data_IF_470246269937
#
_entry.id   IF_470246269937
#
_cell.length_a   1.000
_cell.length_b   1.000
_cell.length_c   1.000
_cell.angle_alpha   90.00
_cell.angle_beta   90.00
_cell.angle_gamma   90.00
#
_symmetry.space_group_name_H-M   'P 1'
#
loop_
_entity.id
_entity.type
_entity.pdbx_description
1 polymer ?
#
# COMPACT_ATOMS: atom_id res chain seq x y z
N UNK A 1 53.63 -41.95 -57.00
CA UNK A 1 52.15 -41.68 -56.18
C UNK A 1 52.98 -42.77 -55.28
N UNK A 2 54.20 -42.46 -54.90
CA UNK A 2 55.00 -43.74 -54.18
C UNK A 2 56.60 -42.37 -53.29
N UNK A 3 56.34 -41.48 -53.32
CA UNK A 3 57.62 -40.59 -52.44
C UNK A 3 56.63 -39.61 -51.07
N UNK A 4 55.65 -39.73 -50.76
CA UNK A 4 54.97 -38.90 -50.37
C UNK A 4 54.65 -39.49 -48.62
N UNK A 5 55.16 -40.96 -48.77
CA UNK A 5 55.01 -41.99 -47.35
C UNK A 5 56.14 -41.91 -46.78
N UNK A 6 57.27 -41.67 -46.86
CA UNK A 6 58.55 -41.99 -46.39
C UNK A 6 58.50 -40.80 -44.98
N UNK A 7 57.72 -39.47 -45.42
CA UNK A 7 57.92 -38.26 -44.42
C UNK A 7 57.30 -38.64 -43.57
N UNK A 8 55.84 -39.37 -43.47
CA UNK A 8 55.11 -39.69 -42.34
C UNK A 8 55.69 -40.68 -41.39
N UNK A 9 56.59 -41.89 -41.79
CA UNK A 9 57.11 -42.83 -40.92
C UNK A 9 58.11 -41.95 -39.48
N UNK A 10 58.74 -41.16 -40.72
CA UNK A 10 60.04 -40.22 -39.46
C UNK A 10 59.04 -39.23 -38.71
N UNK A 11 58.11 -39.30 -38.78
CA UNK A 11 57.07 -38.24 -37.49
C UNK A 11 56.49 -39.52 -36.48
N UNK A 12 56.70 -40.70 -36.61
CA UNK A 12 56.07 -41.25 -35.72
C UNK A 12 57.67 -42.36 -34.82
N UNK A 13 58.55 -41.43 -34.94
CA UNK A 13 59.44 -42.06 -33.65
C UNK A 13 58.46 -41.71 -32.49
N UNK A 14 58.31 -43.07 -31.73
CA UNK A 14 57.73 -42.75 -30.12
C UNK A 14 58.34 -41.44 -29.24
N UNK A 15 57.50 -40.71 -29.00
CA UNK A 15 58.08 -39.60 -28.29
C UNK A 15 58.64 -40.00 -26.76
N UNK A 16 60.97 -39.68 -27.28
CA UNK A 16 61.41 -40.18 -26.18
C UNK A 16 60.99 -39.39 -24.98
N UNK A 17 59.94 -40.15 -23.80
CA UNK A 17 59.77 -39.87 -22.42
C UNK A 17 61.25 -39.87 -21.43
N UNK A 18 62.02 -39.20 -21.58
CA UNK A 18 62.88 -38.65 -20.96
C UNK A 18 62.96 -38.47 -19.25
N UNK A 19 63.32 -39.38 -18.12
CA UNK A 19 62.79 -39.37 -17.12
C UNK A 19 64.29 -38.98 -16.73
N UNK A 20 63.96 -37.81 -16.26
CA UNK A 20 65.38 -36.70 -15.92
C UNK A 20 64.97 -35.71 -14.80
N UNK A 21 65.15 -35.77 -13.53
CA UNK A 21 65.27 -34.52 -12.62
C UNK A 21 63.72 -34.40 -12.20
N UNK A 22 62.88 -34.78 -11.80
CA UNK A 22 61.85 -34.64 -11.17
C UNK A 22 61.12 -33.75 -11.42
N UNK A 23 61.06 -33.62 -12.76
CA UNK A 23 60.02 -32.83 -14.03
C UNK A 23 58.94 -33.78 -14.86
N UNK A 24 58.11 -32.82 -14.62
CA UNK A 24 56.70 -33.39 -15.04
C UNK A 24 56.98 -34.39 -17.02
N UNK A 25 56.32 -35.32 -16.89
CA UNK A 25 56.25 -35.73 -18.69
C UNK A 25 55.30 -35.24 -19.54
N UNK A 26 55.96 -34.36 -20.31
CA UNK A 26 55.10 -33.63 -21.12
C UNK A 26 55.47 -33.54 -22.81
N UNK A 27 54.70 -33.58 -23.61
CA UNK A 27 55.10 -33.76 -24.88
C UNK A 27 55.68 -32.67 -25.64
N UNK A 28 56.89 -33.35 -26.23
CA UNK A 28 57.84 -32.26 -26.97
C UNK A 28 57.15 -31.31 -27.80
N UNK A 29 56.48 -31.79 -28.58
CA UNK A 29 55.42 -30.76 -29.69
C UNK A 29 54.65 -29.68 -28.59
N UNK A 30 53.74 -30.29 -27.36
CA UNK A 30 53.52 -29.04 -26.46
C UNK A 30 54.44 -27.93 -26.30
N UNK A 31 56.04 -28.51 -25.54
CA UNK A 31 56.40 -27.82 -25.17
C UNK A 31 57.71 -26.08 -26.36
N UNK A 32 56.84 -26.58 -27.23
CA UNK A 32 57.44 -25.53 -28.37
C UNK A 32 56.43 -24.54 -28.59
N UNK A 33 54.91 -24.47 -27.53
CA UNK A 33 53.99 -23.43 -28.43
C UNK A 33 54.40 -22.28 -27.31
N UNK A 34 54.49 -21.28 -27.99
CA UNK A 34 54.98 -20.02 -27.11
C UNK A 34 54.10 -19.74 -26.38
N UNK A 35 53.13 -19.85 -25.92
CA UNK A 35 51.52 -19.71 -25.26
C UNK A 35 50.74 -20.55 -24.39
N UNK A 36 51.78 -21.99 -24.05
CA UNK A 36 51.61 -22.63 -23.38
C UNK A 36 52.27 -22.79 -21.58
N UNK A 37 51.62 -22.65 -20.79
CA UNK A 37 52.23 -22.68 -19.53
C UNK A 37 52.32 -23.90 -18.88
N UNK A 38 52.96 -24.48 -17.96
CA UNK A 38 53.06 -25.94 -17.62
C UNK A 38 53.67 -25.39 -16.26
N UNK A 39 52.59 -25.70 -15.07
CA UNK A 39 53.05 -25.43 -13.91
C UNK A 39 52.65 -27.16 -12.78
N UNK A 40 53.24 -27.54 -11.99
CA UNK A 40 53.14 -28.47 -11.06
C UNK A 40 52.62 -28.01 -10.25
N UNK A 41 51.33 -28.89 -9.57
CA UNK A 41 50.89 -28.15 -8.10
C UNK A 41 51.89 -29.43 -7.18
N UNK A 42 51.51 -28.62 -6.25
CA UNK A 42 52.17 -28.89 -4.77
C UNK A 42 52.10 -31.01 -4.03
N UNK A 43 50.28 -31.05 -4.99
CA UNK A 43 49.89 -32.81 -4.63
C UNK A 43 51.10 -33.11 -6.15
N UNK A 44 51.84 -32.87 -7.01
CA UNK A 44 52.46 -33.80 -7.85
C UNK A 44 51.70 -33.03 -9.32
N UNK A 45 50.40 -32.84 -9.25
CA UNK A 45 49.69 -32.77 -10.65
C UNK A 45 50.39 -31.90 -11.52
N UNK A 46 49.67 -32.09 -12.68
CA UNK A 46 50.13 -31.53 -13.99
C UNK A 46 49.34 -30.62 -14.50
N UNK A 47 49.18 -29.40 -14.84
CA UNK A 47 48.22 -28.13 -15.51
C UNK A 47 49.09 -27.84 -16.46
N UNK A 48 48.44 -27.85 -17.74
CA UNK A 48 48.77 -27.24 -18.75
C UNK A 48 47.74 -26.13 -18.92
N UNK A 49 48.25 -25.15 -19.01
CA UNK A 49 47.42 -23.66 -19.53
C UNK A 49 47.66 -23.04 -20.70
N UNK A 50 46.81 -22.87 -21.43
CA UNK A 50 47.32 -22.22 -22.79
C UNK A 50 46.66 -20.68 -22.42
N UNK A 51 47.47 -19.59 -21.84
CA UNK A 51 47.53 -18.37 -21.55
C UNK A 51 46.26 -17.52 -22.22
N UNK A 52 46.24 -18.00 -23.37
CA UNK A 52 45.52 -16.47 -23.81
C UNK A 52 44.02 -17.47 -24.01
N UNK A 53 43.37 -18.70 -24.02
CA UNK A 53 42.15 -19.12 -23.55
C UNK A 53 42.12 -18.99 -22.08
N UNK A 54 42.91 -18.94 -21.33
CA UNK A 54 42.71 -18.83 -19.64
C UNK A 54 42.48 -17.47 -19.47
N UNK A 55 43.04 -16.66 -20.29
CA UNK A 55 43.39 -15.06 -20.09
C UNK A 55 41.77 -14.70 -20.35
N UNK A 56 41.31 -14.93 -21.39
CA UNK A 56 40.20 -15.11 -22.48
C UNK A 56 38.50 -15.45 -21.43
N UNK A 57 38.97 -16.45 -20.81
CA UNK A 57 37.96 -17.09 -19.95
C UNK A 57 37.67 -16.33 -18.45
N UNK A 58 39.08 -15.46 -17.88
CA UNK A 58 39.30 -14.47 -17.03
C UNK A 58 38.64 -13.22 -17.30
N UNK A 59 38.84 -13.29 -18.30
CA UNK A 59 38.51 -11.60 -18.28
C UNK A 59 36.93 -11.43 -19.04
N UNK A 60 36.15 -12.48 -19.75
CA UNK A 60 34.82 -12.82 -19.38
C UNK A 60 33.85 -13.35 -18.54
N UNK A 61 34.46 -13.89 -17.31
CA UNK A 61 34.20 -14.21 -15.81
C UNK A 61 34.33 -13.05 -15.06
N UNK A 62 34.92 -12.22 -14.80
CA UNK A 62 35.38 -10.98 -14.29
C UNK A 62 34.09 -10.02 -15.19
N UNK A 63 33.65 -9.71 -16.31
CA UNK A 63 33.07 -9.31 -16.77
C UNK A 63 31.36 -9.45 -16.66
N UNK A 64 31.40 -10.85 -16.45
CA UNK A 64 30.04 -11.62 -15.93
C UNK A 64 29.93 -11.57 -14.71
N UNK A 65 30.87 -11.36 -13.69
CA UNK A 65 30.65 -11.38 -12.40
C UNK A 65 30.52 -10.02 -12.27
N UNK A 66 30.96 -9.08 -12.32
CA UNK A 66 30.93 -7.52 -12.48
C UNK A 66 29.08 -6.93 -13.01
N UNK A 67 29.10 -7.70 -13.76
CA UNK A 67 27.42 -7.04 -14.09
C UNK A 67 26.53 -8.22 -13.45
N UNK A 68 27.15 -9.13 -13.08
CA UNK A 68 26.13 -9.93 -12.05
C UNK A 68 25.82 -9.03 -10.66
N UNK A 69 27.33 -8.59 -10.12
CA UNK A 69 27.22 -8.17 -8.75
C UNK A 69 26.77 -6.50 -8.75
N UNK A 70 26.32 -5.79 -10.21
CA UNK A 70 25.62 -5.21 -10.40
C UNK A 70 24.36 -4.85 -10.46
N UNK A 71 23.90 -5.99 -11.03
CA UNK A 71 22.60 -6.11 -10.82
C UNK A 71 22.07 -7.05 -9.89
N UNK A 72 22.38 -7.69 -9.01
CA UNK A 72 22.21 -8.24 -7.29
C UNK A 72 22.11 -6.72 -6.64
N UNK A 73 23.38 -5.51 -6.63
CA UNK A 73 23.26 -4.40 -6.06
C UNK A 73 22.20 -3.64 -6.40
N UNK A 74 21.65 -3.41 -7.80
CA UNK A 74 20.32 -2.83 -8.16
C UNK A 74 19.49 -3.08 -7.55
N UNK A 75 19.09 -4.51 -7.26
CA UNK A 75 17.92 -5.25 -6.83
C UNK A 75 17.82 -4.60 -5.12
N UNK A 76 19.02 -4.87 -4.80
CA UNK A 76 19.07 -4.63 -3.44
C UNK A 76 19.34 -3.31 -2.86
N UNK A 77 19.57 -2.39 -4.04
CA UNK A 77 19.51 -1.05 -4.00
C UNK A 77 17.76 -0.71 -3.73
N UNK A 78 16.73 -1.19 -4.41
CA UNK A 78 15.56 -0.87 -4.77
C UNK A 78 14.97 -1.13 -3.89
N UNK A 79 15.12 -2.73 -3.10
CA UNK A 79 14.29 -3.56 -1.96
C UNK A 79 14.57 -2.72 -0.88
N UNK A 80 15.94 -1.86 -0.93
CA UNK A 80 16.34 -0.83 0.64
C UNK A 80 14.99 0.37 0.37
N UNK A 81 15.49 1.16 -0.47
CA UNK A 81 14.84 2.30 -1.09
C UNK A 81 13.54 2.27 -1.00
N UNK A 82 13.12 0.94 -1.48
CA UNK A 82 11.25 0.41 -0.79
C UNK A 82 11.02 0.34 0.52
N UNK A 83 11.78 -0.14 1.29
CA UNK A 83 11.46 -0.66 2.71
C UNK A 83 11.53 0.71 3.40
N UNK A 84 12.72 1.42 2.75
CA UNK A 84 12.42 3.02 3.58
C UNK A 84 11.56 4.21 3.64
N UNK A 85 11.20 3.68 2.46
CA UNK A 85 9.68 4.61 2.06
C UNK A 85 8.46 3.90 3.14
N UNK A 86 8.03 2.39 2.88
CA UNK A 86 7.34 2.06 3.87
C UNK A 86 7.43 2.46 5.08
N UNK A 87 8.82 2.60 5.61
CA UNK A 87 9.18 3.03 7.08
C UNK A 87 8.94 4.33 7.15
N UNK A 88 9.05 5.59 6.52
CA UNK A 88 8.92 6.41 6.63
C UNK A 88 7.44 7.07 6.33
N UNK A 89 6.78 6.06 5.63
CA UNK A 89 5.10 6.55 5.64
C UNK A 89 4.57 5.92 6.90
N UNK A 90 5.45 4.68 7.40
CA UNK A 90 4.64 4.33 8.69
C UNK A 90 4.80 4.85 10.15
N UNK A 91 6.04 5.63 9.55
CA UNK A 91 6.42 6.88 11.06
C UNK A 91 5.45 8.04 10.64
N UNK A 92 5.53 8.36 9.03
CA UNK A 92 4.80 9.99 8.96
C UNK A 92 3.17 9.39 9.55
N UNK A 93 2.43 8.15 9.53
CA UNK A 93 1.08 8.23 9.62
C UNK A 93 0.90 8.11 11.48
N UNK A 94 2.02 7.59 11.78
CA UNK A 94 2.15 7.42 13.64
C UNK A 94 2.10 8.38 13.98
N UNK A 95 3.25 8.98 13.81
CA UNK A 95 3.31 10.91 14.06
C UNK A 95 2.14 11.50 13.76
N UNK A 96 1.39 11.30 12.41
CA UNK A 96 0.50 12.72 12.38
C UNK A 96 -0.90 12.11 12.65
N UNK A 97 -1.51 10.87 12.11
CA UNK A 97 -2.72 10.63 12.49
C UNK A 97 -3.03 9.58 13.68
N UNK A 98 -2.31 8.39 13.79
CA UNK A 98 -2.40 7.86 15.34
C UNK A 98 -1.43 8.11 16.51
N UNK A 99 -1.61 9.60 16.84
CA UNK A 99 -1.18 9.99 18.13
C UNK A 99 -1.91 10.00 19.32
N UNK A 100 -3.07 8.70 19.05
CA UNK A 100 -3.48 8.62 20.73
C UNK A 100 -3.45 6.63 20.81
N UNK A 101 -2.12 6.66 21.96
CA UNK A 101 -2.51 4.91 21.96
C UNK A 101 -3.17 4.52 22.39
N UNK A 102 -4.25 4.90 23.41
CA UNK A 102 -5.39 4.18 23.83
C UNK A 102 -6.04 3.95 22.60
N UNK A 103 -6.71 5.37 21.59
CA UNK A 103 -7.23 4.88 20.64
C UNK A 103 -6.86 3.87 19.44
N UNK A 104 -5.66 3.42 19.39
CA UNK A 104 -4.66 2.95 18.18
C UNK A 104 -5.10 1.27 19.16
N UNK A 105 -4.74 1.43 20.20
CA UNK A 105 -4.44 -0.18 20.81
C UNK A 105 -6.36 -0.74 20.91
N UNK A 106 -6.64 -0.11 21.80
CA UNK A 106 -8.17 -1.22 21.99
C UNK A 106 -9.27 -0.24 21.10
N UNK A 107 -9.39 0.61 20.56
CA UNK A 107 -10.92 1.53 19.43
C UNK A 107 -10.66 1.28 18.06
N UNK A 108 -9.05 1.33 17.86
CA UNK A 108 -9.36 1.37 16.12
C UNK A 108 -9.75 0.04 14.99
N UNK A 109 -8.96 -1.11 15.85
CA UNK A 109 -10.03 -2.50 15.38
C UNK A 109 -11.30 -2.22 15.37
N UNK A 110 -11.90 -2.31 16.60
CA UNK A 110 -13.45 -2.55 16.60
C UNK A 110 -14.13 -1.67 15.81
N UNK A 111 -13.66 -0.42 16.11
CA UNK A 111 -14.15 1.10 15.05
C UNK A 111 -13.96 1.00 13.36
N UNK A 112 -13.12 0.41 13.27
CA UNK A 112 -12.84 -0.39 11.89
C UNK A 112 -13.86 -1.17 11.29
N UNK A 113 -14.20 -1.80 12.44
CA UNK A 113 -14.78 -3.21 11.81
C UNK A 113 -16.63 -2.97 11.97
N UNK A 114 -17.01 -1.95 12.91
CA UNK A 114 -18.03 -1.24 13.06
C UNK A 114 -18.23 -0.17 11.69
N UNK A 115 -16.96 0.75 11.74
CA UNK A 115 -16.88 1.10 9.83
C UNK A 115 -17.47 0.51 8.94
N UNK A 116 -16.86 -0.69 8.79
CA UNK A 116 -17.17 -1.44 7.99
C UNK A 116 -18.63 -2.16 7.73
N UNK A 117 -18.95 -2.23 9.10
CA UNK A 117 -20.43 -2.92 9.23
C UNK A 117 -21.08 -2.12 8.75
N UNK A 118 -21.08 -0.24 9.05
CA UNK A 118 -22.09 0.80 8.50
C UNK A 118 -21.78 1.08 6.63
N UNK A 119 -21.08 0.37 6.14
CA UNK A 119 -20.44 0.88 5.10
C UNK A 119 -21.34 -0.30 4.26
N UNK A 120 -21.22 -1.42 4.65
CA UNK A 120 -22.10 -2.63 4.72
C UNK A 120 -23.45 -2.18 4.73
N UNK A 121 -24.10 -1.80 5.82
CA UNK A 121 -25.34 -1.18 5.68
C UNK A 121 -26.09 0.40 4.80
N UNK A 122 -24.78 0.95 4.84
CA UNK A 122 -25.33 2.39 3.88
C UNK A 122 -24.96 1.92 2.01
N UNK A 123 -24.74 0.45 1.51
CA UNK A 123 -24.50 0.27 0.23
C UNK A 123 -25.75 -0.77 0.38
N UNK A 124 -26.44 -1.55 1.56
CA UNK A 124 -27.57 -1.75 1.23
C UNK A 124 -28.84 -0.80 1.24
N UNK A 125 -29.04 0.18 2.24
CA UNK A 125 -29.68 1.37 1.88
C UNK A 125 -29.70 2.07 0.64
N UNK A 126 -28.52 2.46 0.41
CA UNK A 126 -28.58 3.11 -0.99
C UNK A 126 -28.46 2.02 -2.01
N UNK A 127 -29.17 1.04 -2.27
CA UNK A 127 -29.60 -0.21 -3.71
C UNK A 127 -30.82 0.40 -3.46
N UNK A 128 -31.43 1.16 -4.49
CA UNK A 128 -32.46 1.09 -5.14
C UNK A 128 -33.58 0.07 -5.56
N UNK A 129 -32.98 -1.41 -5.33
CA UNK A 129 -33.88 -2.43 -5.03
C UNK A 129 -34.72 -2.49 -3.98
N UNK A 130 -33.89 -2.44 -3.16
CA UNK A 130 -34.33 -2.52 -1.94
C UNK A 130 -35.57 -1.81 -1.41
N UNK A 131 -35.83 -0.71 -1.79
CA UNK A 131 -36.98 0.24 -2.18
C UNK A 131 -37.89 0.16 -2.76
N UNK A 132 -37.87 -0.62 -3.70
CA UNK A 132 -38.69 -1.11 -5.23
C UNK A 132 -40.00 -2.00 -4.20
N UNK A 133 -39.58 -3.13 -3.41
CA UNK A 133 -40.97 -3.57 -2.36
C UNK A 133 -41.86 -2.97 -1.60
N UNK A 134 -41.72 -1.80 -1.61
CA UNK A 134 -42.45 -1.19 -0.30
C UNK A 134 -43.49 -0.01 -1.21
N UNK A 135 -44.07 -0.38 -2.56
CA UNK A 135 -44.94 -0.22 -3.64
C UNK A 135 -46.59 -0.42 -3.34
N UNK A 136 -46.78 -1.14 -2.20
CA UNK A 136 -47.95 -1.09 -1.73
C UNK A 136 -48.40 -0.42 -0.70
N UNK A 137 -49.28 0.47 -1.23
CA UNK A 137 -50.24 1.09 0.03
C UNK A 137 -49.72 1.98 0.72
N UNK A 138 -49.18 2.94 0.35
CA UNK A 138 -48.69 4.61 1.61
C UNK A 138 -48.00 5.42 1.16
N UNK A 139 -48.66 6.79 1.69
CA UNK A 139 -48.53 8.04 0.96
C UNK A 139 -47.48 8.85 0.83
N UNK A 140 -47.33 9.05 -0.38
CA UNK A 140 -46.05 9.89 -0.91
C UNK A 140 -44.41 10.26 -0.32
N UNK A 141 -44.65 10.07 1.05
CA UNK A 141 -43.24 10.18 1.95
C UNK A 141 -42.12 9.27 1.92
N UNK A 142 -42.16 8.58 1.30
CA UNK A 142 -41.15 7.20 1.10
C UNK A 142 -40.39 8.06 -0.14
N UNK A 143 -41.35 8.50 -1.25
CA UNK A 143 -40.56 8.74 -2.36
C UNK A 143 -38.97 9.82 -2.40
N UNK A 144 -39.26 10.60 -1.38
CA UNK A 144 -38.04 11.42 -1.08
C UNK A 144 -36.74 11.06 -0.94
N UNK A 145 -36.98 10.87 0.42
CA UNK A 145 -35.79 9.88 0.80
C UNK A 145 -34.98 8.80 0.23
N UNK A 146 -35.88 7.94 -0.60
CA UNK A 146 -35.61 6.74 -1.35
C UNK A 146 -34.88 7.29 -2.12
N UNK A 147 -35.34 8.34 -3.18
CA UNK A 147 -34.75 8.87 -4.37
C UNK A 147 -33.49 9.90 -4.08
N UNK A 148 -33.12 10.13 -2.77
CA UNK A 148 -32.08 10.68 -2.51
C UNK A 148 -30.97 9.71 -2.20
N UNK A 149 -31.57 8.69 -1.39
CA UNK A 149 -30.69 8.17 -0.85
C UNK A 149 -29.93 6.39 -2.18
N UNK A 150 -30.97 6.49 -3.25
CA UNK A 150 -30.73 5.52 -4.54
C UNK A 150 -29.90 6.27 -5.19
N UNK A 151 -29.68 7.61 -5.56
CA UNK A 151 -29.54 8.14 -6.51
C UNK A 151 -27.71 7.51 -7.16
N UNK A 152 -27.02 7.35 -8.19
CA UNK A 152 -25.85 7.53 -8.41
C UNK A 152 -24.63 7.98 -7.73
N UNK A 153 -24.79 8.99 -7.49
CA UNK A 153 -23.79 9.81 -6.54
C UNK A 153 -24.12 9.18 -5.08
N UNK A 154 -25.30 9.40 -4.59
CA UNK A 154 -25.54 8.56 -3.17
C UNK A 154 -25.31 7.07 -2.75
N UNK A 155 -24.95 5.99 -3.78
CA UNK A 155 -24.58 5.04 -3.67
C UNK A 155 -22.98 4.63 -3.48
N UNK A 156 -22.19 5.90 -3.18
CA UNK A 156 -20.91 5.74 -2.96
C UNK A 156 -20.98 6.88 -2.17
N UNK A 157 -21.52 8.05 -1.98
CA UNK A 157 -21.39 8.96 -0.52
C UNK A 157 -21.82 8.19 0.56
N UNK A 158 -23.22 7.42 0.64
CA UNK A 158 -24.02 6.95 1.81
C UNK A 158 -23.40 6.07 2.39
N UNK A 159 -22.64 5.16 1.68
CA UNK A 159 -21.77 4.02 2.57
C UNK A 159 -20.81 5.04 3.41
N UNK A 160 -19.53 5.86 2.52
CA UNK A 160 -18.47 6.45 3.16
C UNK A 160 -19.03 7.48 4.00
N UNK A 161 -20.11 8.25 3.71
CA UNK A 161 -20.84 8.91 4.74
C UNK A 161 -21.02 8.49 6.46
N UNK A 162 -21.41 7.54 6.27
CA UNK A 162 -21.83 6.20 7.54
C UNK A 162 -21.03 6.03 7.89
N UNK A 163 -19.68 5.44 7.46
CA UNK A 163 -18.83 4.74 7.91
C UNK A 163 -17.61 5.96 8.53
N UNK A 164 -17.69 7.23 7.82
CA UNK A 164 -17.10 8.41 8.32
C UNK A 164 -17.44 8.88 9.69
N UNK A 165 -19.03 8.69 9.81
CA UNK A 165 -19.83 9.18 10.86
C UNK A 165 -18.95 8.06 12.14
N UNK A 166 -19.02 6.85 12.21
CA UNK A 166 -18.98 5.91 13.22
C UNK A 166 -17.34 5.72 13.34
N UNK A 167 -16.51 5.85 12.42
CA UNK A 167 -15.32 6.27 12.75
C UNK A 167 -14.58 7.80 13.40
N UNK A 168 -15.96 8.45 13.74
CA UNK A 168 -15.84 9.73 14.00
C UNK A 168 -16.27 9.67 15.35
N UNK A 169 -16.92 8.45 16.18
CA UNK A 169 -17.17 8.54 17.24
C UNK A 169 -16.43 7.62 18.01
N UNK A 170 -15.87 6.56 17.24
CA UNK A 170 -15.29 5.52 17.72
C UNK A 170 -13.55 5.76 17.99
N UNK A 171 -13.35 6.50 17.39
CA UNK A 171 -12.04 7.26 16.80
C UNK A 171 -11.74 8.05 16.99
N UNK A 172 -12.10 9.37 17.60
CA UNK A 172 -12.38 10.90 17.37
C UNK A 172 -11.29 11.31 17.28
N UNK A 173 -10.25 11.20 17.86
CA UNK A 173 -8.88 12.44 17.74
C UNK A 173 -8.33 11.42 16.22
N UNK A 174 -8.26 10.03 16.15
CA UNK A 174 -7.19 9.75 15.17
C UNK A 174 -8.25 10.14 14.01
N UNK A 175 -9.38 10.17 13.98
CA UNK A 175 -10.31 10.31 12.65
C UNK A 175 -10.13 12.28 12.30
N UNK A 176 -9.97 13.04 13.25
CA UNK A 176 -9.44 14.48 13.15
C UNK A 176 -8.30 14.79 12.50
N UNK A 177 -7.45 13.57 12.90
CA UNK A 177 -5.87 13.93 12.51
C UNK A 177 -6.45 13.95 11.50
N UNK A 178 -6.84 13.13 10.48
CA UNK A 178 -6.78 11.99 9.19
C UNK A 178 -7.23 13.31 8.54
N UNK A 179 -8.40 14.14 9.06
CA UNK A 179 -9.19 14.66 7.78
C UNK A 179 -7.72 16.15 8.19
N UNK A 180 -7.40 16.46 8.94
CA UNK A 180 -6.77 17.18 8.92
C UNK A 180 -5.44 17.14 8.27
N UNK A 181 -4.68 16.06 7.89
CA UNK A 181 -3.99 15.54 6.99
C UNK A 181 -4.37 15.76 5.60
N UNK A 182 -5.37 15.24 5.34
CA UNK A 182 -6.19 15.21 4.32
C UNK A 182 -6.58 16.42 3.36
N UNK A 183 -6.48 17.35 4.33
CA UNK A 183 -6.76 18.89 4.08
C UNK A 183 -5.54 19.18 3.69
N UNK A 184 -4.78 19.19 4.47
CA UNK A 184 -3.35 19.59 4.33
C UNK A 184 -2.52 19.33 3.21
N UNK A 185 -2.44 17.77 2.53
CA UNK A 185 -1.57 17.33 2.60
C UNK A 185 -2.23 16.72 0.94
N UNK A 186 -3.35 16.55 0.73
CA UNK A 186 -4.21 16.41 -0.70
C UNK A 186 -4.83 16.87 -1.43
N UNK A 187 -5.88 17.72 -0.42
CA UNK A 187 -7.04 18.95 -0.77
C UNK A 187 -5.87 20.04 -1.36
N UNK A 188 -6.20 20.45 -2.50
CA UNK A 188 -6.10 22.13 -2.81
C UNK A 188 -6.97 23.04 -1.71
N UNK A 189 -5.76 23.90 -1.27
CA UNK A 189 -6.05 25.28 -0.63
C UNK A 189 -7.44 26.02 -0.65
N UNK A 190 -7.68 25.86 -1.96
CA UNK A 190 -8.49 26.99 -2.53
C UNK A 190 -10.08 25.70 -1.83
N UNK A 191 -10.06 24.99 -2.57
CA UNK A 191 -11.06 23.69 -1.81
C UNK A 191 -11.42 23.56 -0.58
N UNK A 192 -10.19 23.59 0.13
CA UNK A 192 -10.53 23.38 2.21
C UNK A 192 -11.23 24.68 2.30
N UNK A 193 -10.46 25.82 2.08
CA UNK A 193 -11.17 27.27 2.10
C UNK A 193 -12.56 27.55 1.63
N UNK A 194 -13.27 26.93 0.52
CA UNK A 194 -14.38 27.27 0.07
C UNK A 194 -15.44 26.17 1.11
N UNK A 195 -14.92 24.94 1.59
CA UNK A 195 -15.12 23.63 1.90
C UNK A 195 -16.04 24.66 3.40
N UNK A 196 -14.86 24.81 3.84
CA UNK A 196 -15.05 25.49 5.27
C UNK A 196 -15.90 26.81 5.70
N UNK A 197 -15.93 27.65 4.36
CA UNK A 197 -16.94 28.65 4.68
C UNK A 197 -18.48 28.25 4.30
N UNK A 198 -18.37 26.97 3.22
CA UNK A 198 -19.76 26.59 3.06
C UNK A 198 -20.30 25.61 3.96
N UNK A 199 -19.39 24.98 4.69
CA UNK A 199 -19.55 24.40 6.19
C UNK A 199 -20.06 25.01 7.40
N UNK A 200 -19.46 26.13 7.83
CA UNK A 200 -19.89 27.42 8.80
C UNK A 200 -20.83 28.19 8.32
N UNK A 201 -21.48 29.09 7.02
CA UNK A 201 -22.78 28.60 6.32
C UNK A 201 -23.75 28.14 6.50
N UNK A 202 -23.44 26.76 6.42
CA UNK A 202 -24.81 25.72 6.20
C UNK A 202 -25.03 25.43 7.55
N UNK A 203 -24.15 24.56 8.13
CA UNK A 203 -23.84 23.82 9.58
C UNK A 203 -23.98 24.86 10.42
N UNK A 204 -23.04 25.66 10.56
CA UNK A 204 -22.97 26.51 12.22
C UNK A 204 -23.85 27.26 12.47
N UNK A 205 -24.19 28.16 11.33
CA UNK A 205 -24.65 29.40 11.32
C UNK A 205 -26.24 29.20 11.11
N UNK A 206 -26.88 27.64 9.91
CA UNK A 206 -27.98 27.93 9.52
C UNK A 206 -28.56 26.27 10.41
N UNK A 207 -28.14 25.52 10.48
CA UNK A 207 -28.26 24.09 11.42
C UNK A 207 -28.34 24.40 13.06
N UNK A 208 -27.08 24.28 13.44
CA UNK A 208 -26.51 24.63 14.85
C UNK A 208 -27.26 26.30 15.37
N UNK A 209 -27.54 27.07 14.48
CA UNK A 209 -27.98 27.82 15.15
C UNK A 209 -29.73 28.26 15.65
N UNK A 210 -29.84 27.46 14.26
CA UNK A 210 -32.10 27.23 14.14
C UNK A 210 -32.20 26.30 15.45
N UNK A 211 -31.78 25.62 15.70
CA UNK A 211 -31.49 24.22 16.24
C UNK A 211 -31.85 24.46 17.99
N UNK A 212 -30.44 26.12 18.17
CA UNK A 212 -30.28 26.24 19.34
C UNK A 212 -31.48 27.42 19.66
N UNK A 213 -32.15 28.03 18.89
CA UNK A 213 -33.16 29.05 18.52
C UNK A 213 -34.50 27.83 18.67
N UNK A 214 -34.66 27.02 18.43
CA UNK A 214 -35.69 25.78 18.27
C UNK A 214 -36.03 25.44 19.51
N UNK A 215 -34.71 24.97 20.34
CA UNK A 215 -34.78 24.43 21.77
C UNK A 215 -35.09 25.71 22.84
N UNK A 216 -34.74 26.88 22.20
CA UNK A 216 -34.76 28.31 23.38
C UNK A 216 -37.31 28.07 23.55
N UNK A 217 -36.81 28.21 22.20
CA UNK A 217 -38.38 28.98 21.98
C UNK A 217 -39.38 27.20 22.77
N UNK A 218 -39.01 25.96 22.44
CA UNK A 218 -39.50 25.08 23.27
C UNK A 218 -39.42 25.29 24.18
N UNK A 219 -38.06 25.55 25.20
CA UNK A 219 -37.88 25.74 26.60
C UNK A 219 -38.79 26.90 27.09
N UNK A 220 -39.38 27.58 26.44
CA UNK A 220 -40.27 29.22 26.97
C UNK A 220 -41.45 28.81 26.63
N UNK A 221 -42.18 27.66 25.40
CA UNK A 221 -43.18 28.03 25.15
C UNK A 221 -43.89 26.53 26.06
N UNK A 222 -42.62 25.58 26.29
CA UNK A 222 -44.07 24.36 27.00
C UNK A 222 -44.43 24.32 27.93
N UNK A 223 -43.74 25.14 29.34
CA UNK A 223 -44.26 25.25 30.44
C UNK A 223 -45.55 26.23 30.42
N UNK A 224 -45.61 27.07 29.66
CA UNK A 224 -46.59 28.19 29.27
C UNK A 224 -48.50 27.09 28.41
N UNK A 225 -47.99 26.12 27.70
CA UNK A 225 -48.43 25.29 27.37
C UNK A 225 -49.31 24.64 28.21
N UNK A 226 -48.08 23.70 28.96
CA UNK A 226 -49.18 22.74 29.96
C UNK A 226 -49.69 23.58 30.98
N UNK A 227 -49.26 24.96 31.56
CA UNK A 227 -49.87 25.61 32.40
C UNK A 227 -51.36 25.48 31.88
N UNK A 228 -51.75 26.05 30.53
CA UNK A 228 -52.87 26.46 29.71
C UNK A 228 -53.65 25.13 29.76
N UNK A 229 -53.01 24.12 29.75
CA UNK A 229 -53.66 22.66 29.08
C UNK A 229 -53.87 22.49 30.54
N UNK A 230 -53.02 22.72 31.47
CA UNK A 230 -53.58 22.35 33.16
C UNK A 230 -55.03 22.92 33.34
N UNK A 231 -54.93 24.66 33.30
CA UNK A 231 -56.54 25.05 33.70
C UNK A 231 -57.77 24.73 33.13
N UNK A 232 -57.90 23.96 31.39
CA UNK A 232 -58.36 23.65 30.84
C UNK A 232 -58.86 22.37 31.16
N UNK A 233 -58.01 21.56 31.83
CA UNK A 233 -58.23 20.36 32.37
C UNK A 233 -59.38 20.48 33.45
N UNK A 234 -58.64 21.61 34.62
CA UNK A 234 -58.74 21.61 35.90
C UNK A 234 -60.52 22.46 35.70
N UNK A 235 -60.91 23.50 34.70
CA UNK A 235 -61.88 24.10 34.05
C UNK A 235 -62.96 22.78 34.01
N UNK A 236 -62.35 22.05 33.29
CA UNK A 236 -64.00 20.94 32.67
C UNK A 236 -63.87 19.51 33.88
N UNK A 237 -62.88 19.35 34.49
CA UNK A 237 -63.04 18.97 35.86
C UNK A 237 -63.84 19.72 37.45
N UNK A 238 -64.45 20.55 36.92
CA UNK A 238 -65.07 21.93 37.93
C UNK A 238 -64.76 21.35 39.30
N UNK A 239 -62.98 22.00 39.58
CA UNK A 239 -62.33 22.20 40.49
C UNK A 239 -61.70 23.56 40.17
N UNK A 240 -62.34 24.22 39.41
CA UNK A 240 -62.21 25.75 39.10
C UNK A 240 -63.17 26.40 39.33
#
# INVERSE_FOLDING_TARGET
MTTMVSTLHDVYKEPELRVGDGRPLVWRLLMNTPRLSVTVLENGNLIMDYTPVSDWVRARRVSLCSLYMSAVASVDAFKAARRRELQQSAVYLRENIFTDHRENSELLVPGAVLAAGAFLVGTIVSNGRNWRGARSNGPAVQHLLGGLTTSFPSKVVTPLVLASVVLSQWVPTTWRNFVAVLQRDVLPQEFTAQWDSLYRRVYVEGVLQRSGQLRSLLQETLPELCGRYRRLLLERAGML
#
